data_IF_665115273083
#
_entry.id   IF_665115273083
#
_cell.length_a   1.000
_cell.length_b   1.000
_cell.length_c   1.000
_cell.angle_alpha   90.00
_cell.angle_beta   90.00
_cell.angle_gamma   90.00
#
_symmetry.space_group_name_H-M   'P 1'
#
loop_
_entity.id
_entity.type
_entity.pdbx_description
1 polymer ?
#
# COMPACT_ATOMS: atom_id res chain seq x y z
N UNK A 1 -3.42 7.31 -0.04
CA UNK A 1 -2.25 6.89 -1.40
C UNK A 1 -1.92 8.12 -1.68
N UNK A 2 -0.07 8.56 -2.20
CA UNK A 2 0.32 9.51 -3.23
C UNK A 2 -0.03 9.33 -4.35
N UNK A 3 -0.40 10.49 -4.48
CA UNK A 3 -1.00 10.76 -5.87
C UNK A 3 -2.44 9.78 -6.35
N UNK A 4 -2.16 9.52 -7.71
CA UNK A 4 -3.36 8.23 -8.27
C UNK A 4 -2.80 7.83 -8.41
N UNK A 5 -3.74 6.28 -8.53
CA UNK A 5 -3.72 4.92 -8.75
C UNK A 5 -2.69 4.30 -9.85
N UNK A 6 -2.86 5.13 -10.75
CA UNK A 6 -2.16 5.18 -11.74
C UNK A 6 -0.44 5.32 -11.64
N UNK A 7 -0.31 6.24 -11.54
CA UNK A 7 0.68 6.99 -10.87
C UNK A 7 1.95 6.11 -9.86
N UNK A 8 0.78 5.46 -8.85
CA UNK A 8 1.55 4.94 -8.12
C UNK A 8 1.56 3.51 -8.54
N UNK A 9 0.80 2.85 -9.09
CA UNK A 9 0.87 1.11 -10.09
C UNK A 9 2.15 1.43 -10.97
N UNK A 10 2.53 2.36 -11.74
CA UNK A 10 4.09 2.43 -12.09
C UNK A 10 5.01 2.55 -11.58
N UNK A 11 5.13 3.52 -10.78
CA UNK A 11 6.31 3.83 -9.79
C UNK A 11 6.34 1.89 -8.89
N UNK A 12 5.20 1.38 -8.37
CA UNK A 12 5.88 0.27 -7.68
C UNK A 12 5.86 -1.37 -8.76
N UNK A 13 5.44 -1.04 -10.27
CA UNK A 13 5.86 -2.19 -10.92
C UNK A 13 6.96 -1.97 -11.21
N UNK A 14 7.82 -0.68 -11.05
CA UNK A 14 9.41 -0.25 -11.88
C UNK A 14 9.89 -0.55 -10.42
N UNK A 15 9.61 -0.61 -9.65
CA UNK A 15 10.16 -0.89 -8.45
C UNK A 15 10.35 -2.67 -8.21
N UNK A 16 9.42 -3.76 -8.29
CA UNK A 16 9.31 -4.50 -8.66
C UNK A 16 10.55 -5.11 -9.68
N UNK A 17 10.71 -4.63 -10.88
CA UNK A 17 11.57 -4.96 -11.37
C UNK A 17 13.20 -4.38 -11.29
N UNK A 18 13.36 -3.34 -11.00
CA UNK A 18 14.76 -2.76 -10.31
C UNK A 18 14.81 -2.75 -8.82
N UNK A 19 14.23 -3.48 -8.00
CA UNK A 19 13.93 -3.75 -6.42
C UNK A 19 15.67 -3.77 -5.88
N UNK A 20 15.83 -2.57 -5.14
CA UNK A 20 17.46 -2.71 -4.81
C UNK A 20 18.26 -2.40 -5.66
N UNK A 21 18.53 -2.44 -6.96
CA UNK A 21 19.10 -1.94 -7.87
C UNK A 21 19.48 -0.72 -8.19
N UNK A 22 20.71 0.00 -8.90
CA UNK A 22 20.44 1.29 -9.16
C UNK A 22 19.75 2.17 -9.73
N UNK A 23 18.58 1.48 -10.81
CA UNK A 23 17.65 2.59 -11.13
C UNK A 23 15.89 2.31 -10.30
N UNK A 24 15.92 1.85 -9.15
CA UNK A 24 15.29 1.53 -7.89
C UNK A 24 14.98 3.14 -7.57
N UNK A 25 14.40 3.70 -7.61
CA UNK A 25 13.86 4.95 -7.32
C UNK A 25 13.46 5.18 -5.78
N UNK A 26 13.42 4.46 -4.94
CA UNK A 26 12.51 4.08 -3.52
C UNK A 26 13.45 3.34 -2.75
N UNK A 27 14.84 2.53 -3.39
CA UNK A 27 15.65 1.56 -2.37
C UNK A 27 16.47 2.40 -1.47
N UNK A 28 16.10 2.05 0.16
CA UNK A 28 16.73 2.27 1.03
C UNK A 28 18.21 1.61 0.63
N UNK A 29 18.67 0.93 0.28
CA UNK A 29 20.23 0.28 -0.08
C UNK A 29 20.74 1.15 -0.96
N UNK A 30 20.19 1.48 -1.54
CA UNK A 30 20.38 2.64 -3.09
C UNK A 30 20.97 4.12 -2.50
N UNK A 31 19.90 4.82 -2.01
CA UNK A 31 19.55 5.80 -1.28
C UNK A 31 19.52 6.55 0.31
N UNK A 32 19.08 5.79 1.13
CA UNK A 32 19.50 5.01 2.49
C UNK A 32 18.01 5.91 2.48
N UNK A 33 17.74 5.38 4.03
CA UNK A 33 16.56 5.26 4.89
C UNK A 33 15.53 6.39 4.48
N UNK A 34 15.94 7.61 4.71
CA UNK A 34 15.28 8.95 5.12
C UNK A 34 14.33 9.23 2.84
N UNK A 35 15.31 8.64 2.12
CA UNK A 35 15.12 9.21 0.74
C UNK A 35 13.61 7.93 0.96
N UNK A 36 14.14 6.76 0.87
CA UNK A 36 13.19 5.38 0.51
C UNK A 36 11.96 5.46 1.49
N UNK A 37 12.16 6.49 2.16
CA UNK A 37 10.69 6.83 3.28
C UNK A 37 9.70 7.95 2.77
N UNK A 38 10.46 8.63 2.58
CA UNK A 38 9.78 10.50 2.06
C UNK A 38 10.40 10.82 1.08
N UNK A 39 11.62 10.71 0.64
CA UNK A 39 12.21 12.01 0.22
C UNK A 39 11.88 11.71 -1.90
N UNK A 40 11.96 10.52 -2.29
CA UNK A 40 11.54 10.21 -3.41
C UNK A 40 10.28 10.81 -4.23
N UNK A 41 9.06 10.57 -3.42
CA UNK A 41 7.73 10.63 -4.02
C UNK A 41 7.72 12.57 -3.65
N UNK A 42 8.27 13.31 -2.82
CA UNK A 42 8.20 14.71 -2.95
C UNK A 42 9.47 15.21 -4.04
N UNK A 43 10.35 14.60 -4.74
CA UNK A 43 11.14 15.21 -5.76
C UNK A 43 10.58 15.01 -7.04
N UNK A 44 10.39 16.47 -7.52
CA UNK A 44 9.44 16.52 -8.87
C UNK A 44 10.10 15.98 -10.03
N UNK A 45 11.42 15.08 -10.15
CA UNK A 45 12.16 13.79 -10.68
C UNK A 45 10.99 12.65 -11.06
N UNK A 46 10.45 12.38 -9.58
CA UNK A 46 9.58 11.47 -9.77
C UNK A 46 8.31 11.19 -9.38
N UNK A 47 7.68 13.06 -10.37
CA UNK A 47 6.06 13.63 -10.35
C UNK A 47 5.78 12.73 -11.78
N UNK A 48 6.20 12.24 -13.07
CA UNK A 48 5.70 11.70 -13.62
C UNK A 48 5.82 10.26 -13.60
N UNK A 49 4.95 9.44 -14.27
CA UNK A 49 5.55 7.72 -14.09
C UNK A 49 5.20 7.32 -15.51
N UNK A 50 6.25 5.83 -15.73
CA UNK A 50 6.05 5.37 -16.87
C UNK A 50 4.88 5.00 -17.24
N UNK A 51 4.04 5.40 -18.37
CA UNK A 51 2.53 5.25 -18.44
C UNK A 51 2.74 3.67 -19.37
N UNK A 52 3.82 3.00 -19.97
CA UNK A 52 4.21 1.68 -20.52
C UNK A 52 3.97 1.07 -19.68
N UNK A 53 4.07 1.09 -18.37
CA UNK A 53 4.13 -0.15 -17.45
C UNK A 53 3.08 -0.92 -16.77
N UNK A 54 2.02 0.21 -17.05
CA UNK A 54 0.39 0.28 -16.64
C UNK A 54 -0.84 0.13 -17.62
N UNK A 55 -0.27 -0.34 -18.99
CA UNK A 55 -1.53 -0.40 -20.50
C UNK A 55 -2.38 -0.39 -19.42
N UNK A 56 -2.40 -1.86 -19.13
CA UNK A 56 -3.92 -2.28 -18.61
C UNK A 56 -4.64 -1.93 -17.87
N UNK A 57 -4.37 -1.03 -16.72
CA UNK A 57 -4.87 0.12 -15.88
C UNK A 57 -5.43 1.47 -16.71
N UNK A 58 -4.70 1.92 -17.57
CA UNK A 58 -5.48 3.07 -18.68
C UNK A 58 -6.39 2.37 -19.35
N UNK A 59 -7.09 1.42 -19.42
CA UNK A 59 -8.12 0.97 -20.37
C UNK A 59 -9.12 1.45 -19.22
N UNK A 60 -9.58 1.80 -17.81
CA UNK A 60 -9.96 2.21 -17.32
C UNK A 60 -10.66 3.72 -17.09
N UNK A 61 -11.36 3.99 -17.44
CA UNK A 61 -11.45 6.03 -17.60
C UNK A 61 -11.42 6.44 -15.78
N UNK A 62 -12.43 5.69 -15.13
CA UNK A 62 -12.71 5.80 -13.74
C UNK A 62 -11.05 6.01 -13.19
N UNK A 63 -9.99 5.33 -13.70
CA UNK A 63 -8.68 4.86 -12.57
C UNK A 63 -7.87 6.04 -13.52
N UNK A 64 -8.02 6.96 -14.74
CA UNK A 64 -7.60 7.78 -15.31
C UNK A 64 -8.22 9.11 -14.78
N UNK A 65 -9.06 8.94 -14.20
CA UNK A 65 -10.15 9.73 -13.47
C UNK A 65 -9.50 10.71 -11.98
N UNK A 66 -9.10 9.70 -11.25
CA UNK A 66 -8.85 9.48 -10.11
C UNK A 66 -7.25 10.02 -10.14
N UNK A 67 -6.62 9.56 -10.86
CA UNK A 67 -5.07 9.83 -11.13
C UNK A 67 -4.90 11.14 -11.71
N UNK A 68 -5.90 11.59 -12.44
CA UNK A 68 -5.56 12.98 -13.14
C UNK A 68 -6.33 14.09 -12.01
N UNK A 69 -7.27 13.61 -11.24
CA UNK A 69 -7.77 14.66 -10.03
C UNK A 69 -7.67 13.93 -8.67
N UNK A 70 -6.35 13.46 -8.40
CA UNK A 70 -6.01 12.58 -7.46
C UNK A 70 -6.45 13.00 -5.92
N UNK A 71 -6.77 14.43 -5.84
CA UNK A 71 -7.51 15.69 -4.89
C UNK A 71 -9.20 15.61 -4.69
N UNK A 72 -10.16 14.45 -5.42
CA UNK A 72 -11.24 14.83 -5.31
C UNK A 72 -11.30 13.35 -3.80
N UNK A 73 -10.53 12.48 -4.05
CA UNK A 73 -11.22 11.41 -3.11
C UNK A 73 -10.60 12.21 -1.84
N UNK A 74 -9.12 12.32 -1.12
CA UNK A 74 -9.01 13.14 0.02
C UNK A 74 -10.09 14.24 0.44
N UNK A 75 -10.51 15.18 -0.59
CA UNK A 75 -11.31 16.19 -0.21
C UNK A 75 -12.59 15.60 0.24
N UNK A 76 -13.46 14.94 -0.19
CA UNK A 76 -14.49 14.42 -0.45
C UNK A 76 -14.67 13.43 1.28
N UNK A 77 -13.26 12.63 1.29
CA UNK A 77 -13.39 12.13 2.37
C UNK A 77 -13.06 13.08 3.97
N UNK A 78 -12.06 14.15 3.91
CA UNK A 78 -12.06 15.55 4.73
C UNK A 78 -13.66 15.91 5.33
N UNK A 79 -14.26 16.35 3.96
CA UNK A 79 -15.11 16.76 4.02
C UNK A 79 -16.39 16.15 4.60
N UNK A 80 -16.81 14.36 4.08
CA UNK A 80 -17.15 13.52 5.04
C UNK A 80 -17.04 13.66 6.24
N UNK A 81 -16.09 13.28 6.50
CA UNK A 81 -15.11 12.83 8.16
C UNK A 81 -15.67 14.56 8.99
N UNK A 82 -15.72 15.72 8.70
CA UNK A 82 -16.23 17.03 9.31
C UNK A 82 -18.14 16.86 9.62
N UNK A 83 -18.35 16.66 7.95
CA UNK A 83 -20.27 16.85 8.46
C UNK A 83 -20.28 15.92 9.20
N UNK A 84 -19.89 14.46 9.44
CA UNK A 84 -20.02 13.22 10.22
C UNK A 84 -20.01 13.67 11.50
N UNK A 85 -18.54 14.34 11.93
CA UNK A 85 -18.53 14.95 13.30
C UNK A 85 -19.68 15.94 13.93
N UNK A 86 -20.40 17.07 13.06
CA UNK A 86 -21.29 17.83 13.09
C UNK A 86 -22.59 17.17 13.36
N UNK A 87 -23.23 15.92 12.52
CA UNK A 87 -23.88 15.47 12.53
C UNK A 87 -23.95 14.59 14.38
N UNK A 88 -22.88 13.67 14.45
CA UNK A 88 -23.01 13.10 15.74
C UNK A 88 -22.62 13.80 16.74
N UNK A 89 -22.65 15.28 16.98
CA UNK A 89 -22.27 16.42 17.68
C UNK A 89 -24.12 16.25 18.30
N UNK A 90 -24.76 16.62 17.02
CA UNK A 90 -25.96 16.82 16.90
C UNK A 90 -26.78 15.45 17.32
N UNK A 91 -26.82 14.42 17.06
CA UNK A 91 -27.52 12.53 17.35
C UNK A 91 -27.10 12.07 18.49
N UNK A 92 -25.03 12.12 18.64
CA UNK A 92 -25.13 11.60 20.12
C UNK A 92 -24.06 12.43 20.65
N UNK A 93 -24.63 13.67 21.24
CA UNK A 93 -23.92 14.89 22.28
C UNK A 93 -22.84 13.99 23.52
N UNK A 94 -23.69 12.78 23.66
CA UNK A 94 -22.44 12.02 24.99
C UNK A 94 -21.28 11.38 24.40
N UNK A 95 -21.13 11.52 23.00
CA UNK A 95 -19.26 11.30 22.59
C UNK A 95 -18.51 12.47 22.62
N UNK A 96 -18.77 13.41 22.94
CA UNK A 96 -18.40 14.47 23.42
C UNK A 96 -17.48 15.27 21.58
N UNK A 97 -17.83 14.78 20.67
CA UNK A 97 -17.03 15.47 19.27
C UNK A 97 -17.67 16.45 18.63
N UNK A 98 -16.87 16.78 17.69
CA UNK A 98 -17.36 17.64 16.46
C UNK A 98 -16.34 17.61 15.63
N UNK A 99 -17.23 18.77 14.52
CA UNK A 99 -16.38 18.33 13.06
C UNK A 99 -15.21 18.52 13.10
N UNK A 100 -14.66 19.36 13.91
CA UNK A 100 -13.56 20.14 13.80
C UNK A 100 -12.31 19.09 14.46
N UNK A 101 -12.95 18.27 15.45
CA UNK A 101 -12.34 17.50 15.59
C UNK A 101 -12.02 16.07 15.07
N UNK A 102 -13.38 15.80 15.01
CA UNK A 102 -13.23 14.61 13.31
C UNK A 102 -12.52 14.83 12.35
N UNK A 103 -12.31 15.99 11.91
CA UNK A 103 -11.60 16.79 10.51
C UNK A 103 -9.93 16.41 11.43
N UNK A 104 -9.64 17.19 12.13
CA UNK A 104 -8.23 16.92 13.25
C UNK A 104 -7.83 15.53 12.88
N UNK A 105 -8.42 14.54 13.27
CA UNK A 105 -8.12 13.22 14.34
C UNK A 105 -8.31 12.60 12.52
N UNK A 106 -9.90 12.14 12.50
CA UNK A 106 -9.89 11.50 11.48
C UNK A 106 -9.95 11.82 10.10
N UNK A 107 -9.11 12.72 9.80
CA UNK A 107 -8.52 12.92 8.58
C UNK A 107 -7.29 13.41 8.29
N UNK A 108 -6.70 14.57 9.49
CA UNK A 108 -5.23 14.70 9.27
C UNK A 108 -4.32 13.77 9.90
N UNK A 109 -4.56 13.82 11.23
CA UNK A 109 -3.84 12.90 11.85
C UNK A 109 -4.06 11.33 11.66
N UNK A 110 -4.71 10.98 10.99
CA UNK A 110 -4.66 9.59 10.60
C UNK A 110 -4.20 9.33 9.31
N UNK A 111 -4.86 10.32 8.00
CA UNK A 111 -3.81 10.75 6.89
C UNK A 111 -2.34 10.39 7.23
N UNK A 112 -1.72 11.11 8.11
CA UNK A 112 -0.18 11.17 8.23
C UNK A 112 0.28 9.47 8.77
N UNK A 113 -0.41 9.34 9.76
CA UNK A 113 -0.47 7.99 10.40
C UNK A 113 0.13 7.03 9.55
N UNK A 114 -1.08 6.68 8.38
CA UNK A 114 -1.49 6.27 7.28
C UNK A 114 -0.03 5.99 6.37
N UNK A 115 0.20 7.07 6.11
CA UNK A 115 1.40 7.64 5.25
C UNK A 115 2.70 6.97 5.96
N UNK A 116 2.74 7.21 6.92
CA UNK A 116 4.17 6.73 7.66
C UNK A 116 4.12 5.31 7.82
N UNK A 117 2.75 4.79 7.58
CA UNK A 117 2.61 3.15 7.95
C UNK A 117 3.04 2.55 6.46
N UNK A 118 2.28 3.05 5.46
CA UNK A 118 2.87 2.40 4.05
C UNK A 118 4.22 3.25 3.97
N UNK A 119 5.18 4.10 4.33
CA UNK A 119 6.74 4.02 4.09
C UNK A 119 7.42 3.28 4.77
N UNK A 120 6.64 2.60 5.75
CA UNK A 120 7.47 1.43 6.49
C UNK A 120 8.01 0.37 5.48
N UNK A 121 6.71 0.24 4.90
CA UNK A 121 7.25 -0.84 3.58
C UNK A 121 8.14 -0.45 2.87
N UNK A 122 8.22 0.21 2.11
CA UNK A 122 9.10 1.15 1.11
C UNK A 122 10.89 1.08 1.77
N UNK A 123 10.49 1.08 3.43
CA UNK A 123 11.94 1.58 4.05
C UNK A 123 12.41 0.70 5.06
N UNK A 124 11.61 0.54 5.96
CA UNK A 124 11.95 -0.47 6.95
C UNK A 124 12.11 -1.84 6.37
N UNK A 125 11.17 -2.44 5.43
CA UNK A 125 10.93 -3.80 5.08
C UNK A 125 12.18 -4.35 4.37
N UNK A 126 12.62 -3.22 3.83
CA UNK A 126 14.01 -3.35 3.04
C UNK A 126 15.46 -3.68 3.63
N UNK A 127 15.20 -3.13 5.37
CA UNK A 127 16.17 -2.94 5.99
C UNK A 127 16.01 -4.34 7.67
N UNK A 128 15.07 -4.13 7.86
CA UNK A 128 14.86 -5.06 9.28
C UNK A 128 13.70 -6.04 8.79
N UNK A 129 14.11 -7.70 9.60
CA UNK A 129 13.37 -8.62 9.67
C UNK A 129 13.83 -9.89 8.72
N UNK A 130 13.11 -11.18 8.31
CA UNK A 130 13.60 -12.01 7.59
C UNK A 130 13.52 -12.50 6.26
N UNK A 131 14.59 -12.58 5.68
CA UNK A 131 14.38 -13.21 4.24
C UNK A 131 13.78 -14.83 4.39
N UNK A 132 12.61 -15.12 3.62
CA UNK A 132 12.29 -16.41 3.49
C UNK A 132 12.82 -16.65 2.18
N UNK A 133 12.41 -15.96 1.34
CA UNK A 133 12.81 -16.48 -0.38
C UNK A 133 14.29 -15.53 -0.69
N UNK A 134 14.95 -15.88 -1.63
CA UNK A 134 15.70 -15.69 -2.38
C UNK A 134 15.64 -14.35 -3.58
N UNK A 135 14.88 -13.10 -2.94
CA UNK A 135 14.21 -12.93 -4.38
C UNK A 135 15.21 -11.83 -5.24
N UNK A 136 16.73 -11.81 -5.16
CA UNK A 136 17.54 -11.00 -5.43
C UNK A 136 17.86 -9.60 -5.43
N UNK A 137 16.83 -9.26 -4.05
CA UNK A 137 16.95 -7.69 -3.53
C UNK A 137 16.52 -7.59 -1.58
N UNK A 138 16.37 -6.59 -1.27
CA UNK A 138 16.52 -6.76 0.23
C UNK A 138 15.51 -6.76 1.41
N UNK A 139 14.18 -7.09 0.43
CA UNK A 139 13.19 -7.41 0.76
C UNK A 139 12.90 -8.13 1.81
N UNK A 140 12.29 -7.91 3.16
CA UNK A 140 12.09 -8.69 4.52
C UNK A 140 11.03 -9.31 4.73
N UNK A 141 10.79 -9.76 5.41
CA UNK A 141 9.28 -10.27 6.08
C UNK A 141 9.31 -9.63 7.68
N UNK A 142 8.72 -9.32 7.80
CA UNK A 142 8.58 -8.38 9.78
C UNK A 142 7.12 -8.38 10.48
N UNK A 143 6.81 -8.96 11.47
CA UNK A 143 6.30 -9.44 12.09
C UNK A 143 4.77 -8.31 12.21
N UNK A 144 6.17 -7.58 13.38
CA UNK A 144 5.77 -5.67 13.68
C UNK A 144 4.84 -4.99 12.54
N UNK A 145 5.53 -5.33 11.00
CA UNK A 145 4.97 -4.30 10.12
C UNK A 145 4.11 -5.21 9.66
N UNK A 146 4.14 -6.22 9.49
CA UNK A 146 2.67 -6.51 9.04
C UNK A 146 1.49 -6.25 10.01
N UNK A 147 1.81 -6.44 11.40
CA UNK A 147 0.67 -6.35 12.40
C UNK A 147 0.58 -4.45 12.10
N UNK A 148 0.98 -3.43 11.77
CA UNK A 148 1.02 -2.15 11.64
C UNK A 148 0.34 -1.92 10.38
N UNK A 149 0.49 -2.33 9.22
CA UNK A 149 0.18 -2.58 7.97
C UNK A 149 -0.98 -3.41 7.09
N UNK A 150 -1.23 -4.09 8.59
CA UNK A 150 -2.68 -4.82 8.31
C UNK A 150 -2.19 -6.18 7.70
N UNK A 151 -1.31 -6.70 7.17
CA UNK A 151 -0.44 -8.10 6.49
C UNK A 151 0.22 -7.34 5.35
N UNK A 152 0.78 -6.09 4.93
CA UNK A 152 1.83 -5.70 3.99
C UNK A 152 3.46 -5.84 4.54
N UNK A 153 3.62 -6.08 5.78
CA UNK A 153 4.93 -6.43 6.15
C UNK A 153 5.55 -8.11 6.15
N UNK A 154 4.79 -8.79 5.84
CA UNK A 154 4.99 -9.58 4.85
C UNK A 154 5.89 -9.63 3.41
N UNK A 155 6.99 -8.59 3.42
CA UNK A 155 7.30 -7.84 1.86
C UNK A 155 8.19 -9.25 1.40
N UNK A 156 9.04 -10.21 1.67
CA UNK A 156 9.43 -10.73 1.42
C UNK A 156 8.67 -11.86 0.34
N UNK A 157 7.73 -12.21 1.40
CA UNK A 157 6.76 -12.94 0.42
C UNK A 157 6.18 -12.21 -1.14
N UNK A 158 5.78 -11.41 -0.52
CA UNK A 158 4.92 -10.08 -1.42
C UNK A 158 6.11 -10.25 -2.89
N UNK A 159 7.54 -9.84 -2.69
CA UNK A 159 8.51 -9.91 -3.66
C UNK A 159 8.79 -11.27 -4.50
N UNK A 160 8.46 -12.33 -3.58
CA UNK A 160 8.72 -13.49 -4.27
C UNK A 160 7.79 -13.60 -5.29
N UNK A 161 6.40 -13.43 -4.61
CA UNK A 161 5.39 -13.57 -5.53
C UNK A 161 4.01 -12.47 -5.83
N UNK A 162 4.43 -11.22 -6.31
CA UNK A 162 3.90 -9.88 -6.35
C UNK A 162 2.66 -10.51 -6.74
N UNK A 163 1.60 -11.55 -7.37
CA UNK A 163 0.55 -11.95 -8.14
C UNK A 163 -0.45 -12.29 -7.41
N UNK A 164 0.18 -12.76 -5.96
CA UNK A 164 -0.69 -13.21 -4.77
C UNK A 164 -1.45 -11.55 -4.12
N UNK A 165 -2.91 -12.15 -4.37
CA UNK A 165 -3.25 -10.94 -2.93
C UNK A 165 -3.17 -11.24 -1.78
N UNK A 166 -2.65 -12.42 -1.13
CA UNK A 166 -2.35 -12.65 -0.22
C UNK A 166 -0.75 -12.47 0.27
N UNK A 167 -0.58 -12.02 1.30
CA UNK A 167 0.43 -11.50 1.68
C UNK A 167 1.61 -12.47 2.36
N UNK A 168 0.76 -13.16 3.75
CA UNK A 168 1.22 -13.84 4.74
C UNK A 168 0.43 -15.16 4.43
N UNK A 169 2.05 -16.41 3.41
CA UNK A 169 1.55 -17.60 2.39
C UNK A 169 1.04 -18.41 3.62
N UNK A 170 1.39 -18.59 4.96
CA UNK A 170 0.89 -19.33 5.62
C UNK A 170 -0.19 -18.94 7.08
N UNK A 171 -0.39 -20.12 7.26
CA UNK A 171 -1.97 -19.46 8.16
C UNK A 171 -1.38 -18.97 9.37
N UNK A 172 -0.43 -19.05 10.16
CA UNK A 172 0.12 -17.90 11.02
C UNK A 172 0.69 -16.63 10.55
N UNK A 173 0.80 -15.96 9.24
CA UNK A 173 0.76 -14.79 8.75
C UNK A 173 0.08 -14.20 8.86
N UNK A 174 -0.31 -13.52 9.78
CA UNK A 174 -1.64 -12.40 9.87
C UNK A 174 -1.64 -11.59 9.07
N UNK A 175 -2.44 -11.68 7.55
CA UNK A 175 -2.83 -10.25 6.57
C UNK A 175 -4.10 -10.31 6.98
N UNK A 176 -3.95 -9.38 7.45
CA UNK A 176 -6.32 -8.64 7.79
C UNK A 176 -6.64 -8.20 6.30
N UNK A 177 -5.90 -7.37 5.60
CA UNK A 177 -6.17 -7.15 4.31
C UNK A 177 -6.67 -8.25 3.29
N UNK A 178 -6.31 -9.01 3.05
CA UNK A 178 -6.78 -10.95 2.81
C UNK A 178 -7.84 -11.06 3.57
N UNK A 179 -7.86 -11.19 4.79
CA UNK A 179 -9.02 -11.74 5.41
C UNK A 179 -10.22 -10.40 4.49
N UNK A 180 -9.86 -9.12 4.65
CA UNK A 180 -10.89 -8.46 4.55
C UNK A 180 -11.54 -8.32 3.02
N UNK A 181 -10.63 -8.63 2.14
CA UNK A 181 -10.82 -8.97 0.59
C UNK A 181 -11.59 -10.09 0.03
N UNK A 182 -11.78 -11.30 1.08
CA UNK A 182 -12.03 -12.38 0.67
C UNK A 182 -13.90 -12.31 1.66
N UNK A 183 -13.73 -11.45 2.64
CA UNK A 183 -15.21 -11.17 2.76
C UNK A 183 -15.68 -10.37 1.91
N UNK A 184 -15.41 -9.30 0.96
CA UNK A 184 -15.87 -8.55 0.05
C UNK A 184 -16.13 -9.83 -1.27
N UNK A 185 -15.12 -10.26 -1.39
CA UNK A 185 -15.05 -11.59 -2.31
C UNK A 185 -16.42 -12.45 -2.27
N UNK A 186 -16.47 -12.54 -1.22
CA UNK A 186 -17.48 -13.68 -0.35
C UNK A 186 -19.27 -12.48 -0.66
N UNK A 187 -19.01 -11.15 -0.42
CA UNK A 187 -20.59 -10.34 -0.36
C UNK A 187 -20.59 -10.29 -2.29
N UNK A 188 -19.50 -10.87 -3.14
CA UNK A 188 -19.79 -10.71 -4.36
C UNK A 188 -19.24 -9.07 -5.00
N UNK A 189 -18.27 -8.60 -4.17
CA UNK A 189 -17.72 -6.91 -4.36
C UNK A 189 -16.74 -7.12 -5.22
N UNK A 190 -15.93 -7.94 -4.87
CA UNK A 190 -14.53 -8.03 -5.91
C UNK A 190 -14.68 -9.76 -5.70
N UNK A 191 -13.44 -10.01 -7.21
CA UNK A 191 -13.41 -11.74 -7.58
C UNK A 191 -12.40 -11.86 -8.21
N UNK A 192 -11.92 -12.87 -8.57
CA UNK A 192 -10.19 -13.15 -8.83
C UNK A 192 -9.48 -13.27 -7.80
N UNK A 193 -9.58 -13.00 -6.80
CA UNK A 193 -8.24 -13.86 -6.31
C UNK A 193 -7.99 -14.37 -6.38
N UNK A 194 -6.04 -13.94 -6.46
CA UNK A 194 -5.28 -15.14 -7.02
C UNK A 194 -4.48 -15.68 -5.63
N UNK A 195 -4.53 -16.88 -5.76
CA UNK A 195 -3.51 -17.62 -4.37
C UNK A 195 -2.04 -18.01 -4.45
N UNK A 196 -1.43 -18.11 -3.48
CA UNK A 196 -0.24 -18.71 -3.48
C UNK A 196 -0.03 -20.11 -3.80
N UNK A 197 0.36 -20.35 -4.96
CA UNK A 197 0.32 -21.72 -5.42
C UNK A 197 1.37 -22.26 -4.68
N UNK A 198 0.87 -23.80 -4.36
CA UNK A 198 2.11 -24.56 -3.24
C UNK A 198 3.19 -24.65 -3.35
N UNK A 199 3.80 -24.38 -4.73
CA UNK A 199 5.19 -24.83 -5.43
C UNK A 199 5.78 -23.67 -5.09
N UNK A 200 5.53 -22.54 -5.42
CA UNK A 200 5.62 -20.95 -4.53
C UNK A 200 5.92 -21.17 -3.24
N UNK A 201 4.97 -21.12 -2.43
CA UNK A 201 4.84 -21.26 -1.52
C UNK A 201 6.25 -22.17 -0.61
N UNK A 202 6.07 -23.16 -1.33
CA UNK A 202 7.34 -24.32 -1.17
C UNK A 202 8.79 -23.91 -1.44
N UNK A 203 8.96 -22.84 -2.06
CA UNK A 203 10.20 -22.30 -2.76
C UNK A 203 10.38 -22.81 -4.20
N UNK A 204 9.65 -23.71 -4.52
CA UNK A 204 10.38 -25.00 -5.74
C UNK A 204 9.51 -23.83 -6.90
N UNK A 205 8.50 -22.96 -7.08
CA UNK A 205 7.98 -22.76 -7.92
C UNK A 205 8.59 -21.81 -8.73
N UNK A 206 8.32 -21.23 -10.16
CA UNK A 206 8.94 -19.96 -11.17
C UNK A 206 8.63 -18.99 -10.63
N UNK A 207 9.44 -18.10 -10.45
CA UNK A 207 9.06 -16.13 -10.10
C UNK A 207 8.49 -16.38 -10.96
N UNK A 208 7.86 -15.15 -11.28
CA UNK A 208 6.92 -14.60 -12.42
C UNK A 208 7.45 -12.86 -12.20
#
# INVERSE_FOLDING_TARGET
MQRGPIWWAAHHRHHHVHSDKPDDVHSPVQHGFFWSHKGWFMSHKHFAADLSRVKDLLKYPELRFLDRFDIVVPTLLGVGVFLLGVLLKHVAPGLGTSGWQMLVWGFFISTVAVYHGTYTINSLSHVFGRQRYKTGDASRNNVWLAILTLGEGWHNNHHHYPASVRQGFYWWEFDITFYLLKLMSFCGVIWDLKPVPAAVREGSGKRF
#
